data_IF_513449989549
#
_entry.id   IF_513449989549
#
_cell.length_a   1.000
_cell.length_b   1.000
_cell.length_c   1.000
_cell.angle_alpha   90.00
_cell.angle_beta   90.00
_cell.angle_gamma   90.00
#
_symmetry.space_group_name_H-M   'P 1'
#
loop_
_entity.id
_entity.type
_entity.pdbx_description
1 polymer ?
#
# COMPACT_ATOMS: atom_id res chain seq x y z
N UNK A 1 -0.27 32.48 13.51
CA UNK A 1 -0.72 31.86 13.49
C UNK A 1 -0.30 30.93 12.62
N UNK A 2 -0.75 29.40 12.80
CA UNK A 2 -0.03 28.27 12.32
C UNK A 2 -0.95 28.44 10.84
N UNK A 3 0.21 27.63 9.93
CA UNK A 3 -0.41 27.22 8.67
C UNK A 3 -1.17 26.41 8.48
N UNK A 4 -2.69 26.86 7.53
CA UNK A 4 -3.91 26.42 7.53
C UNK A 4 -3.65 25.06 6.86
N UNK A 5 -3.60 23.89 6.63
CA UNK A 5 -3.69 22.57 5.22
C UNK A 5 -4.98 22.23 5.05
N UNK A 6 -5.65 22.26 3.94
CA UNK A 6 -6.62 21.39 4.05
C UNK A 6 -6.38 20.23 3.06
N UNK A 7 -6.59 18.58 3.64
CA UNK A 7 -6.18 17.43 2.71
C UNK A 7 -7.13 16.81 1.96
N UNK A 8 -7.37 16.77 1.01
CA UNK A 8 -8.28 16.25 0.21
C UNK A 8 -8.36 14.62 -0.16
N UNK A 9 -9.05 13.91 0.55
CA UNK A 9 -9.30 12.56 0.84
C UNK A 9 -8.76 12.10 2.12
N UNK A 10 -9.62 10.90 2.59
CA UNK A 10 -9.04 10.23 3.94
C UNK A 10 -8.48 8.97 3.43
N UNK A 11 -7.97 8.90 2.33
CA UNK A 11 -7.18 7.25 2.04
C UNK A 11 -5.91 7.24 3.05
N UNK A 12 -5.12 6.41 2.79
CA UNK A 12 -4.14 5.92 3.77
C UNK A 12 -3.20 7.19 3.59
N UNK A 13 -2.87 7.80 2.20
CA UNK A 13 -2.01 8.88 2.36
C UNK A 13 -2.46 10.07 2.52
N UNK A 14 -3.39 10.57 3.15
CA UNK A 14 -4.37 11.65 3.24
C UNK A 14 -4.39 11.83 4.91
N UNK A 15 -4.70 10.90 5.43
CA UNK A 15 -4.61 10.38 6.54
C UNK A 15 -3.10 10.61 7.51
N UNK A 16 -2.45 10.07 7.06
CA UNK A 16 -1.06 9.67 7.21
C UNK A 16 -0.33 11.49 6.90
N UNK A 17 -0.60 12.51 6.09
CA UNK A 17 -0.26 13.24 5.57
C UNK A 17 -0.76 14.42 6.61
N UNK A 18 -2.27 14.33 6.88
CA UNK A 18 -2.88 14.94 8.16
C UNK A 18 -2.44 14.53 9.56
N UNK A 19 -1.87 13.71 10.15
CA UNK A 19 -1.03 13.32 11.23
C UNK A 19 0.20 14.00 11.08
N UNK A 20 0.98 13.67 9.94
CA UNK A 20 2.58 14.01 9.98
C UNK A 20 2.33 15.61 10.50
N UNK A 21 1.80 16.23 9.39
CA UNK A 21 1.51 18.09 9.61
C UNK A 21 0.79 18.26 10.91
N UNK A 22 -0.07 17.78 11.57
CA UNK A 22 -0.48 17.97 12.61
C UNK A 22 0.42 17.94 13.72
N UNK A 23 1.60 16.74 13.57
CA UNK A 23 2.59 16.31 14.56
C UNK A 23 3.45 17.74 14.66
N UNK A 24 3.94 18.48 13.61
CA UNK A 24 4.29 19.56 13.40
C UNK A 24 3.59 20.78 13.35
N UNK A 25 2.94 20.81 14.11
CA UNK A 25 2.08 22.05 14.46
C UNK A 25 1.51 22.51 13.58
N UNK A 26 0.80 21.98 12.90
CA UNK A 26 0.02 22.81 11.54
C UNK A 26 -1.29 22.65 11.86
N UNK A 27 -2.01 23.97 11.35
CA UNK A 27 -4.14 23.60 11.26
C UNK A 27 -4.48 22.54 10.47
N UNK A 28 -4.81 21.67 10.36
CA UNK A 28 -5.13 20.52 9.81
C UNK A 28 -6.46 19.93 9.67
N UNK A 29 -6.62 20.48 8.41
CA UNK A 29 -8.71 19.40 8.55
C UNK A 29 -8.72 18.95 7.07
N UNK A 30 -9.28 17.57 7.19
CA UNK A 30 -9.55 16.52 6.10
C UNK A 30 -10.37 16.41 5.46
N UNK A 31 -10.46 15.94 4.30
CA UNK A 31 -12.02 16.24 2.84
C UNK A 31 -12.29 14.85 2.43
N UNK A 32 -13.25 14.33 2.83
CA UNK A 32 -13.69 13.14 2.27
C UNK A 32 -14.67 12.84 1.50
N UNK A 33 -14.59 12.65 0.23
CA UNK A 33 -15.90 12.45 -0.73
C UNK A 33 -16.72 11.31 -0.14
N UNK A 34 -16.39 10.26 0.30
CA UNK A 34 -17.51 9.28 1.09
C UNK A 34 -18.05 9.77 2.44
N UNK A 35 -19.56 9.27 2.96
CA UNK A 35 -20.27 9.68 3.60
C UNK A 35 -19.68 8.96 4.77
N UNK A 36 -19.16 7.82 4.98
CA UNK A 36 -17.98 7.15 6.11
C UNK A 36 -16.66 6.73 5.33
N UNK A 37 -16.37 6.43 6.47
CA UNK A 37 -14.74 5.40 6.14
C UNK A 37 -15.03 4.14 6.58
N UNK A 38 -15.35 3.76 4.87
CA UNK A 38 -15.54 2.51 4.47
C UNK A 38 -14.65 1.13 4.80
N UNK A 39 -15.17 0.37 5.42
CA UNK A 39 -14.95 -1.16 5.16
C UNK A 39 -14.24 -2.01 4.16
N UNK A 40 -14.00 -0.56 3.15
CA UNK A 40 -13.43 -1.26 1.53
C UNK A 40 -12.33 -1.75 1.10
N UNK A 41 -11.99 -3.16 0.81
CA UNK A 41 -10.65 -3.30 0.36
C UNK A 41 -10.18 -4.52 1.25
N UNK A 42 -9.40 -5.47 0.43
CA UNK A 42 -8.51 -6.50 0.66
C UNK A 42 -7.64 -6.00 1.24
N UNK A 43 -6.16 -6.60 2.32
CA UNK A 43 -5.18 -6.39 2.58
C UNK A 43 -4.39 -5.29 1.72
N UNK A 44 -3.14 -4.78 2.86
CA UNK A 44 -2.21 -3.93 2.26
C UNK A 44 -1.03 -4.15 2.70
N UNK A 45 0.22 -4.71 1.48
CA UNK A 45 1.40 -4.94 2.20
C UNK A 45 2.12 -3.33 2.29
N UNK A 46 2.74 -3.51 4.01
CA UNK A 46 3.83 -2.47 4.40
C UNK A 46 5.33 -3.25 4.34
N UNK A 47 6.09 -2.02 3.55
CA UNK A 47 7.42 -2.73 2.95
C UNK A 47 8.50 -2.19 4.02
N UNK A 48 9.38 -2.03 4.51
CA UNK A 48 10.51 -1.11 5.44
C UNK A 48 10.22 0.16 5.12
N UNK A 49 10.00 0.63 4.11
CA UNK A 49 10.18 2.37 3.59
C UNK A 49 9.19 2.95 4.56
N UNK A 50 7.41 2.07 4.20
CA UNK A 50 6.33 2.31 5.17
C UNK A 50 6.56 2.49 6.47
N UNK A 51 7.42 1.35 6.69
CA UNK A 51 7.21 1.30 8.25
C UNK A 51 8.53 2.19 8.82
N UNK A 52 9.35 2.72 7.95
CA UNK A 52 10.42 3.61 8.47
C UNK A 52 9.73 5.06 8.53
N UNK A 53 8.92 5.46 7.73
CA UNK A 53 8.18 6.48 7.48
C UNK A 53 7.16 6.76 8.74
N UNK A 54 6.39 5.49 8.78
CA UNK A 54 5.17 5.57 10.16
C UNK A 54 6.38 5.81 11.38
N UNK A 55 7.87 5.51 11.79
CA UNK A 55 8.04 5.70 12.75
C UNK A 55 8.86 7.25 13.44
N UNK A 56 8.62 7.99 12.04
CA UNK A 56 8.79 8.80 12.12
C UNK A 56 7.54 10.23 13.04
N UNK A 57 6.69 9.26 12.71
CA UNK A 57 4.94 10.12 13.37
C UNK A 57 4.56 8.60 14.57
N UNK A 58 5.55 8.07 15.03
CA UNK A 58 4.93 7.58 15.94
C UNK A 58 3.98 6.18 16.28
N UNK A 59 3.99 5.83 14.76
CA UNK A 59 2.66 4.72 14.11
C UNK A 59 3.42 3.56 13.74
N UNK A 60 4.63 3.31 13.82
CA UNK A 60 5.37 2.29 13.42
C UNK A 60 5.36 1.07 14.24
N UNK A 61 5.01 1.17 15.73
CA UNK A 61 4.71 0.25 16.54
C UNK A 61 2.72 -0.30 16.90
N UNK A 62 1.82 0.95 16.86
CA UNK A 62 0.60 0.54 16.46
C UNK A 62 0.28 -0.69 15.89
N UNK A 63 1.34 -0.06 13.84
CA UNK A 63 0.69 -0.41 12.89
C UNK A 63 1.18 -2.13 12.87
N UNK A 64 2.23 -2.43 13.28
CA UNK A 64 2.95 -3.61 13.84
C UNK A 64 2.18 -4.61 14.61
N UNK A 65 1.18 -3.77 15.64
CA UNK A 65 0.50 -4.88 16.66
C UNK A 65 -0.55 -5.32 15.85
N UNK A 66 -1.05 -4.84 14.94
CA UNK A 66 -2.04 -4.49 13.75
C UNK A 66 -2.25 -5.45 12.78
N UNK A 67 -0.83 -5.35 12.28
CA UNK A 67 -0.18 -6.32 11.63
C UNK A 67 0.13 -7.71 11.61
N UNK A 68 -0.60 -8.46 10.42
CA UNK A 68 0.16 -10.05 10.48
C UNK A 68 1.72 -9.79 10.06
N UNK A 69 2.24 -10.85 10.93
CA UNK A 69 3.84 -11.12 10.67
C UNK A 69 3.80 -12.20 9.21
N UNK A 70 4.77 -11.59 8.88
CA UNK A 70 5.12 -12.62 7.48
C UNK A 70 6.77 -13.15 7.72
N UNK A 71 6.78 -14.45 7.57
CA UNK A 71 8.53 -14.87 7.85
C UNK A 71 8.91 -14.72 6.11
N UNK A 72 8.97 -15.23 5.35
CA UNK A 72 8.77 -14.82 3.96
C UNK A 72 8.15 -14.06 3.12
N UNK A 73 9.05 -13.45 2.77
CA UNK A 73 7.86 -12.52 1.36
C UNK A 73 8.40 -13.08 -0.41
N UNK A 74 7.89 -13.79 -1.40
CA UNK A 74 8.75 -13.33 -2.26
C UNK A 74 7.66 -14.02 -3.68
N UNK A 75 8.36 -14.57 -4.74
CA UNK A 75 7.82 -15.15 -6.06
C UNK A 75 7.74 -16.67 -6.18
N UNK A 76 6.90 -17.00 -6.72
CA UNK A 76 7.07 -19.06 -6.76
C UNK A 76 6.94 -18.94 -8.08
N UNK A 77 7.55 -20.27 -8.57
CA UNK A 77 6.45 -20.74 -9.73
C UNK A 77 5.15 -22.01 -9.37
N UNK A 78 4.92 -22.17 -10.51
CA UNK A 78 3.58 -23.52 -10.32
C UNK A 78 3.72 -24.69 -9.57
N UNK A 79 5.47 -25.09 -9.49
CA UNK A 79 5.90 -26.06 -8.81
C UNK A 79 5.99 -25.81 -7.90
N UNK A 80 6.10 -24.71 -7.40
CA UNK A 80 6.44 -24.14 -5.78
C UNK A 80 8.10 -23.65 -5.85
N UNK A 81 8.55 -23.70 -6.42
CA UNK A 81 9.53 -23.49 -6.20
C UNK A 81 9.73 -21.74 -6.32
N UNK A 82 10.87 -21.15 -5.60
CA UNK A 82 11.37 -19.80 -5.18
C UNK A 82 11.68 -19.40 -6.77
N UNK A 83 11.37 -18.55 -7.13
CA UNK A 83 12.16 -17.54 -7.92
C UNK A 83 12.74 -15.93 -7.35
N UNK A 84 11.81 -15.42 -6.55
CA UNK A 84 12.77 -14.95 -5.26
C UNK A 84 12.11 -15.18 -4.14
N UNK A 85 12.82 -15.18 -3.07
CA UNK A 85 12.49 -15.25 -1.49
C UNK A 85 13.26 -14.38 -0.52
N UNK A 86 12.55 -13.62 0.03
CA UNK A 86 13.22 -12.34 0.95
C UNK A 86 12.84 -13.13 2.19
N UNK A 87 13.47 -13.65 3.12
CA UNK A 87 13.08 -13.84 4.93
C UNK A 87 13.21 -12.76 5.51
N UNK A 88 11.95 -12.57 6.37
CA UNK A 88 11.94 -11.66 7.47
C UNK A 88 13.55 -10.98 8.51
N UNK A 89 14.26 -11.83 8.34
CA UNK A 89 15.57 -11.82 9.04
C UNK A 89 16.43 -10.87 8.11
N UNK A 90 16.65 -11.41 7.06
CA UNK A 90 17.27 -10.83 5.69
C UNK A 90 16.90 -9.12 5.63
N UNK A 91 15.30 -8.75 5.77
CA UNK A 91 14.99 -7.67 5.60
C UNK A 91 15.19 -6.88 6.68
N UNK A 92 14.98 -7.25 7.61
CA UNK A 92 15.07 -6.66 8.72
C UNK A 92 16.75 -6.08 9.18
N UNK A 93 17.03 -6.93 8.85
CA UNK A 93 19.05 -6.69 9.03
C UNK A 93 19.32 -6.00 8.01
N UNK A 94 18.93 -5.52 6.79
CA UNK A 94 19.42 -5.25 5.71
C UNK A 94 18.41 -3.63 5.81
N UNK A 95 17.23 -3.31 5.89
CA UNK A 95 16.52 -2.06 5.61
C UNK A 95 15.61 -1.91 7.17
N UNK A 96 16.16 -2.73 8.35
CA UNK A 96 15.39 -2.24 9.87
C UNK A 96 13.88 -2.73 9.94
N UNK A 97 13.45 -3.78 9.45
CA UNK A 97 11.85 -3.68 9.35
C UNK A 97 11.75 -5.19 8.49
N UNK A 98 11.01 -5.58 8.85
CA UNK A 98 10.64 -7.11 8.12
C UNK A 98 9.16 -6.62 7.01
N UNK A 99 8.17 -7.11 5.89
CA UNK A 99 7.33 -7.16 5.67
C UNK A 99 6.25 -7.76 6.25
N UNK A 100 5.13 -6.45 5.96
CA UNK A 100 3.88 -7.21 7.20
C UNK A 100 2.78 -6.76 6.55
N UNK A 101 1.62 -7.39 6.67
CA UNK A 101 0.50 -7.17 5.95
C UNK A 101 -0.80 -6.90 6.96
N UNK A 102 -1.42 -5.84 6.46
CA UNK A 102 -2.73 -5.85 7.43
C UNK A 102 -4.23 -5.47 6.50
N UNK A 103 -4.94 -5.59 7.24
CA UNK A 103 -6.12 -5.02 6.50
C UNK A 103 -6.63 -3.25 6.36
N UNK A 104 -6.76 -3.14 4.95
CA UNK A 104 -6.78 -1.88 4.91
C UNK A 104 -7.46 -1.27 5.66
N UNK A 105 -8.69 -1.45 5.69
CA UNK A 105 -9.38 -0.75 6.50
C UNK A 105 -9.48 -0.30 8.10
N UNK A 106 -8.86 -1.37 8.60
CA UNK A 106 -8.50 -1.36 9.55
C UNK A 106 -7.08 -0.59 9.96
N UNK A 107 -6.12 -0.54 9.38
CA UNK A 107 -5.17 0.34 9.31
C UNK A 107 -5.68 2.12 8.88
N UNK A 108 -6.56 2.03 8.46
CA UNK A 108 -7.60 3.34 8.02
C UNK A 108 -8.17 4.06 9.00
N UNK A 109 -8.29 3.15 9.86
CA UNK A 109 -9.66 3.49 10.93
C UNK A 109 -8.39 3.57 12.11
N UNK A 110 -7.00 2.75 12.16
CA UNK A 110 -5.99 3.14 12.92
C UNK A 110 -5.54 4.73 12.54
N UNK A 111 -5.31 4.80 11.54
CA UNK A 111 -4.84 5.99 11.07
C UNK A 111 -6.18 7.52 11.37
N UNK A 112 -7.18 7.04 11.42
CA UNK A 112 -8.29 8.12 11.63
C UNK A 112 -8.40 8.63 13.07
N UNK A 113 -8.41 7.60 13.95
CA UNK A 113 -8.18 7.65 15.45
C UNK A 113 -7.17 8.31 15.68
N UNK A 114 -5.95 9.14 15.17
CA UNK A 114 -4.98 9.31 15.55
C UNK A 114 -5.14 10.88 15.41
N UNK A 115 -6.06 11.49 14.59
CA UNK A 115 -7.05 12.62 14.33
C UNK A 115 -7.89 12.94 15.21
N UNK A 116 -8.20 14.38 15.98
CA UNK A 116 -9.65 14.81 16.22
C UNK A 116 -10.51 14.62 15.29
N UNK A 117 -11.52 13.81 15.60
CA UNK A 117 -13.01 13.69 15.27
C UNK A 117 -13.35 15.00 13.90
N UNK A 118 -13.42 15.70 14.77
CA UNK A 118 -14.05 17.36 14.41
C UNK A 118 -13.20 17.92 13.33
N UNK A 119 -11.72 17.12 12.98
CA UNK A 119 -11.26 18.04 11.58
C UNK A 119 -11.22 17.07 10.38
N UNK A 120 -12.47 15.90 10.47
CA UNK A 120 -12.38 14.89 9.67
C UNK A 120 -14.13 15.12 8.70
N UNK A 121 -13.95 15.82 7.59
CA UNK A 121 -15.10 16.31 7.04
C UNK A 121 -15.47 15.05 6.34
N UNK A 122 -16.68 14.43 6.64
CA UNK A 122 -17.42 13.35 5.55
C UNK A 122 -18.26 13.91 4.55
N UNK A 123 -18.59 12.78 3.32
CA UNK A 123 -19.17 13.78 2.42
C UNK A 123 -18.76 14.91 1.24
N UNK A 124 -17.77 15.38 1.79
CA UNK A 124 -16.96 16.44 1.07
C UNK A 124 -16.32 16.19 -0.02
N UNK A 125 -17.05 16.16 -1.16
CA UNK A 125 -16.74 15.55 -2.66
C UNK A 125 -15.98 17.49 -3.11
N UNK A 126 -14.16 17.48 -3.29
CA UNK A 126 -13.64 18.31 -3.91
C UNK A 126 -14.53 18.85 -5.52
N UNK A 127 -14.85 19.63 -5.86
CA UNK A 127 -15.13 20.58 -7.72
C UNK A 127 -14.38 21.28 -7.80
N UNK A 128 -13.33 21.43 -7.63
CA UNK A 128 -12.68 22.96 -7.51
C UNK A 128 -11.51 23.63 -6.90
N UNK A 129 -11.09 24.19 -7.18
CA UNK A 129 -9.45 25.05 -6.57
C UNK A 129 -9.09 25.90 -7.24
N UNK A 130 -9.06 27.06 -6.50
CA UNK A 130 -8.63 28.48 -6.74
C UNK A 130 -7.46 29.16 -6.06
N UNK A 131 -6.10 29.09 -6.85
CA UNK A 131 -4.78 29.66 -5.69
C UNK A 131 -4.93 31.20 -6.31
N UNK A 132 -5.02 32.04 -5.65
CA UNK A 132 -5.23 33.52 -5.75
C UNK A 132 -3.74 33.86 -4.97
N UNK A 133 -2.53 32.88 -4.95
CA UNK A 133 -1.36 33.68 -4.69
C UNK A 133 -1.20 33.74 -3.40
N UNK A 134 -2.13 34.41 -2.21
CA UNK A 134 -1.85 34.04 -0.92
C UNK A 134 -2.86 32.81 -0.04
N UNK A 135 -3.77 32.31 -0.75
CA UNK A 135 -4.30 31.08 0.02
C UNK A 135 -5.07 30.34 -1.85
N UNK A 136 -5.46 29.34 -1.13
CA UNK A 136 -6.02 28.07 -2.16
C UNK A 136 -7.68 27.86 -1.77
N UNK A 137 -8.62 28.72 -2.26
CA UNK A 137 -10.00 28.21 -2.22
C UNK A 137 -10.30 26.69 -2.64
N UNK A 138 -10.45 25.83 -2.11
CA UNK A 138 -11.36 24.64 -2.51
C UNK A 138 -12.84 24.45 -2.26
N UNK A 139 -13.62 24.47 -3.43
CA UNK A 139 -15.05 24.22 -3.76
C UNK A 139 -15.13 22.93 -3.70
N UNK A 140 -16.61 22.28 -2.86
CA UNK A 140 -16.88 21.16 -2.64
C UNK A 140 -18.17 21.04 -3.05
N UNK A 141 -19.10 19.91 -3.56
CA UNK A 141 -20.08 19.64 -4.24
C UNK A 141 -21.69 19.88 -3.22
N UNK A 142 -21.07 20.33 -2.24
CA UNK A 142 -22.22 20.61 -1.49
C UNK A 142 -22.30 22.39 -0.90
N UNK A 143 -21.69 23.05 -1.66
CA UNK A 143 -21.51 24.61 -1.87
C UNK A 143 -20.92 24.99 -0.91
N UNK A 144 -19.92 24.06 0.00
CA UNK A 144 -18.91 24.72 0.72
C UNK A 144 -17.58 25.37 -0.04
N UNK A 145 -17.13 26.40 0.61
CA UNK A 145 -15.91 27.36 0.38
C UNK A 145 -15.27 27.36 1.63
N UNK A 146 -13.31 26.44 1.41
CA UNK A 146 -12.60 26.55 2.29
C UNK A 146 -11.45 27.01 1.90
N UNK A 147 -11.13 28.15 2.86
CA UNK A 147 -9.87 28.32 2.83
C UNK A 147 -8.54 28.23 4.25
N UNK A 148 -7.15 27.74 2.59
CA UNK A 148 -6.57 26.85 3.31
C UNK A 148 -4.94 27.92 2.76
N UNK A 149 -3.96 27.68 3.54
CA UNK A 149 -2.62 28.21 2.92
C UNK A 149 -2.21 27.04 2.37
N UNK A 150 -2.23 26.14 2.31
CA UNK A 150 -1.85 25.11 0.95
C UNK A 150 -2.95 23.91 1.13
N UNK A 151 -3.04 23.36 -0.04
CA UNK A 151 -4.02 22.28 -0.15
C UNK A 151 -3.00 21.24 -0.45
N UNK A 152 -3.46 19.54 0.26
CA UNK A 152 -2.89 18.85 -0.48
C UNK A 152 -3.50 17.53 -1.28
N UNK A 153 -3.70 17.45 -2.34
CA UNK A 153 -4.39 16.02 -3.05
C UNK A 153 -4.29 14.87 -2.86
N UNK A 154 -5.04 14.30 -2.29
CA UNK A 154 -4.88 12.56 -1.85
C UNK A 154 -5.66 12.01 -2.11
N UNK A 155 -6.94 12.45 -2.78
CA UNK A 155 -8.09 12.13 -3.71
C UNK A 155 -7.63 10.86 -4.86
N UNK A 156 -6.42 10.20 -4.66
CA UNK A 156 -6.55 8.94 -4.87
C UNK A 156 -6.81 8.71 -6.62
N UNK A 157 -6.74 7.59 -7.36
CA UNK A 157 -6.57 7.98 -8.70
C UNK A 157 -7.40 8.55 -10.09
N UNK A 158 -8.61 8.73 -9.41
CA UNK A 158 -9.54 9.58 -9.85
C UNK A 158 -9.21 11.43 -9.56
N UNK A 159 -8.14 11.72 -8.81
CA UNK A 159 -7.50 13.05 -8.26
C UNK A 159 -8.71 14.07 -8.55
N UNK A 160 -9.72 14.64 -8.34
CA UNK A 160 -10.23 15.98 -9.10
C UNK A 160 -9.37 16.70 -8.58
N UNK A 161 -8.37 17.04 -7.86
CA UNK A 161 -7.38 17.94 -6.94
C UNK A 161 -6.41 18.38 -8.43
N UNK A 162 -6.14 17.05 -8.63
CA UNK A 162 -5.10 17.27 -9.99
C UNK A 162 -5.68 17.51 -10.96
N UNK A 163 -7.06 16.89 -11.83
CA UNK A 163 -7.59 17.46 -13.11
C UNK A 163 -7.82 19.07 -12.47
N UNK A 164 -7.59 19.60 -11.31
CA UNK A 164 -7.95 21.14 -11.53
C UNK A 164 -6.53 21.75 -11.05
N UNK A 165 -5.44 21.04 -11.68
CA UNK A 165 -4.50 21.51 -11.49
C UNK A 165 -3.48 21.60 -13.03
N UNK A 166 -3.85 20.13 -14.09
CA UNK A 166 -3.57 19.70 -14.79
C UNK A 166 -4.17 19.38 -16.28
N UNK A 167 -5.92 19.40 -16.00
CA UNK A 167 -6.63 19.17 -16.63
C UNK A 167 -6.29 17.67 -16.64
N UNK A 168 -7.76 16.72 -17.41
CA UNK A 168 -7.82 15.48 -17.51
C UNK A 168 -6.53 14.56 -17.81
N UNK A 169 -6.44 13.73 -17.22
CA UNK A 169 -5.47 12.80 -18.16
C UNK A 169 -5.91 11.25 -17.74
N UNK A 170 -5.92 10.88 -18.90
CA UNK A 170 -6.44 9.21 -19.41
C UNK A 170 -5.72 8.09 -18.27
N UNK A 171 -6.19 7.21 -17.72
CA UNK A 171 -5.39 6.33 -17.15
C UNK A 171 -4.78 5.27 -18.37
N UNK A 172 -3.75 4.35 -18.22
CA UNK A 172 -3.63 3.55 -19.16
C UNK A 172 -4.02 2.01 -18.46
N UNK A 173 -4.14 1.19 -19.46
CA UNK A 173 -4.69 -0.18 -18.92
C UNK A 173 -3.37 -0.43 -19.27
N UNK A 174 -3.07 -1.93 -18.64
CA UNK A 174 -1.90 -2.93 -18.17
C UNK A 174 -2.50 -4.12 -18.97
N UNK A 175 -3.24 -4.30 -19.53
CA UNK A 175 -3.77 -5.36 -20.05
C UNK A 175 -3.95 -6.75 -19.71
N UNK A 176 -4.16 -6.62 -18.16
CA UNK A 176 -4.83 -7.49 -17.20
C UNK A 176 -5.73 -6.50 -16.25
N UNK A 177 -6.55 -8.01 -15.46
CA UNK A 177 -7.33 -7.67 -14.41
C UNK A 177 -6.88 -8.46 -13.66
N UNK A 178 -7.25 -7.97 -12.11
CA UNK A 178 -7.60 -8.49 -11.36
C UNK A 178 -8.51 -8.46 -10.07
N UNK A 179 -8.47 -9.47 -9.19
CA UNK A 179 -9.65 -10.27 -8.43
C UNK A 179 -8.77 -9.99 -6.85
N UNK A 180 -9.54 -9.49 -5.97
CA UNK A 180 -8.56 -9.59 -4.75
C UNK A 180 -9.88 -9.69 -3.73
N UNK A 181 -9.56 -10.38 -2.37
CA UNK A 181 -10.62 -10.61 -1.30
C UNK A 181 -9.55 -10.83 -0.16
N UNK A 182 -10.28 -10.81 0.93
CA UNK A 182 -10.15 -11.73 2.15
C UNK A 182 -10.76 -13.09 2.14
N UNK A 183 -10.04 -13.88 2.89
CA UNK A 183 -11.09 -15.18 3.12
C UNK A 183 -11.79 -14.92 5.01
N UNK A 184 -12.53 -15.14 5.36
CA UNK A 184 -13.45 -15.34 6.40
C UNK A 184 -12.09 -15.78 7.39
N UNK A 185 -12.50 -14.89 8.87
CA UNK A 185 -11.10 -15.38 10.00
C UNK A 185 -11.22 -16.76 9.88
N UNK A 186 -10.25 -17.49 10.42
CA UNK A 186 -9.72 -19.17 10.51
C UNK A 186 -10.83 -19.82 9.74
N UNK A 187 -11.10 -19.33 8.52
CA UNK A 187 -12.07 -20.15 7.69
C UNK A 187 -10.76 -21.32 6.55
N UNK A 188 -9.57 -20.72 6.62
CA UNK A 188 -8.49 -21.45 6.40
C UNK A 188 -7.36 -21.38 6.80
N UNK A 189 -6.49 -22.54 7.05
CA UNK A 189 -5.24 -22.35 8.33
C UNK A 189 -4.37 -21.18 7.76
N UNK A 190 -3.71 -20.20 8.69
CA UNK A 190 -3.36 -18.85 8.51
C UNK A 190 -1.75 -19.49 7.70
N UNK A 191 -1.41 -18.86 6.37
CA UNK A 191 0.06 -19.03 6.20
C UNK A 191 0.77 -18.09 6.79
N UNK A 192 2.33 -18.56 7.05
CA UNK A 192 3.44 -17.77 8.16
C UNK A 192 4.43 -17.37 6.56
N UNK A 193 3.98 -17.20 5.71
CA UNK A 193 4.77 -16.65 4.25
C UNK A 193 3.46 -15.43 3.10
N UNK A 194 3.94 -14.86 2.66
CA UNK A 194 3.24 -14.00 1.31
C UNK A 194 3.98 -14.16 0.46
N UNK A 195 3.42 -14.88 -0.65
CA UNK A 195 4.05 -15.31 -2.04
C UNK A 195 2.95 -15.43 -2.60
N UNK A 196 3.10 -15.03 -4.25
CA UNK A 196 2.57 -14.74 -5.86
C UNK A 196 3.48 -15.68 -6.65
N UNK A 197 2.54 -16.85 -7.61
CA UNK A 197 2.76 -18.01 -8.04
C UNK A 197 2.99 -17.19 -9.15
N UNK A 198 3.81 -17.23 -10.33
CA UNK A 198 3.66 -16.65 -11.48
C UNK A 198 3.97 -17.95 -12.58
N UNK A 199 2.34 -17.83 -12.68
CA UNK A 199 1.99 -19.10 -14.44
C UNK A 199 2.65 -18.12 -15.14
N UNK A 200 1.08 -18.55 -16.27
CA UNK A 200 1.37 -18.51 -17.75
C UNK A 200 0.40 -16.98 -18.17
N UNK A 201 0.31 -15.88 -18.18
CA UNK A 201 -0.61 -14.95 -18.34
C UNK A 201 -1.52 -14.97 -17.07
N UNK A 202 -0.95 -15.50 -15.82
CA UNK A 202 -1.94 -15.28 -15.11
C UNK A 202 -0.99 -15.80 -13.65
N UNK A 203 -1.61 -15.16 -12.63
CA UNK A 203 -1.14 -15.05 -10.94
C UNK A 203 -1.93 -15.40 -9.93
N UNK A 204 -1.61 -16.02 -9.35
CA UNK A 204 -2.37 -15.86 -7.71
C UNK A 204 -1.38 -15.72 -7.13
N UNK A 205 -1.34 -14.55 -5.69
CA UNK A 205 -0.74 -14.25 -4.68
C UNK A 205 -1.65 -14.57 -3.14
N UNK A 206 -1.14 -14.62 -1.91
CA UNK A 206 -1.67 -14.91 -0.59
C UNK A 206 -0.47 -14.36 0.26
N UNK A 207 -1.26 -14.30 1.47
CA UNK A 207 -0.59 -13.52 2.30
C UNK A 207 -1.26 -13.70 4.04
N UNK A 208 -0.75 -13.87 4.94
CA UNK A 208 -1.49 -13.66 6.23
C UNK A 208 -1.83 -12.44 6.20
N UNK A 209 -3.10 -12.02 7.14
CA UNK A 209 -3.40 -10.42 7.06
C UNK A 209 -4.13 -10.42 8.78
N UNK A 210 -4.33 -9.64 9.58
CA UNK A 210 -4.79 -9.12 10.98
C UNK A 210 -6.14 -9.82 10.52
N UNK A 211 -6.51 -10.18 12.14
CA UNK A 211 -8.05 -10.58 12.13
C UNK A 211 -8.21 -12.42 11.81
N UNK A 212 -6.52 -12.79 11.63
CA UNK A 212 -6.87 -14.80 11.58
C UNK A 212 -7.53 -14.73 9.82
N UNK A 213 -6.87 -13.86 9.06
CA UNK A 213 -7.91 -13.74 7.65
C UNK A 213 -6.44 -14.27 7.05
N UNK A 214 -6.72 -14.72 5.44
CA UNK A 214 -5.76 -14.30 3.99
C UNK A 214 -6.12 -13.27 3.40
N UNK A 215 -5.60 -12.53 3.13
CA UNK A 215 -5.61 -11.75 2.20
C UNK A 215 -4.88 -12.76 0.33
N UNK A 216 -5.72 -12.57 -0.56
CA UNK A 216 -5.31 -13.37 -1.37
C UNK A 216 -5.79 -12.30 -2.81
N UNK A 217 -4.71 -12.30 -3.91
CA UNK A 217 -5.39 -11.91 -5.22
C UNK A 217 -4.55 -12.39 -5.92
N UNK A 218 -5.88 -12.55 -7.49
CA UNK A 218 -5.53 -13.21 -8.58
C UNK A 218 -5.56 -12.38 -9.87
N UNK A 219 -4.44 -12.45 -10.59
CA UNK A 219 -4.65 -11.47 -11.65
C UNK A 219 -4.46 -12.26 -13.18
N UNK A 220 -5.17 -12.06 -14.09
CA UNK A 220 -4.83 -12.82 -15.55
C UNK A 220 -5.03 -11.61 -16.87
N UNK A 221 -4.11 -12.32 -17.95
CA UNK A 221 -4.83 -11.09 -19.19
C UNK A 221 -6.14 -11.24 -19.58
N UNK A 222 -6.42 -9.74 -19.61
CA UNK A 222 -8.08 -9.61 -20.12
C UNK A 222 -8.16 -8.47 -20.80
N UNK A 223 -9.26 -7.78 -21.74
CA UNK A 223 -9.62 -7.05 -22.15
C UNK A 223 -9.95 -5.95 -21.45
N UNK A 224 -9.65 -4.88 -21.37
CA UNK A 224 -10.30 -3.60 -20.73
C UNK A 224 -11.81 -3.51 -20.51
N UNK A 225 -12.29 -3.42 -19.25
CA UNK A 225 -13.99 -3.45 -19.19
C UNK A 225 -14.69 -4.88 -19.47
N UNK A 226 -13.86 -5.81 -18.77
CA UNK A 226 -14.47 -7.19 -19.12
C UNK A 226 -15.39 -7.49 -17.59
N UNK A 227 -16.35 -8.11 -18.17
CA UNK A 227 -17.68 -8.08 -17.14
C UNK A 227 -17.81 -9.71 -17.05
N UNK A 228 -17.54 -9.86 -15.47
CA UNK A 228 -17.96 -11.41 -15.22
C UNK A 228 -19.58 -11.33 -15.46
N UNK A 229 -20.05 -12.37 -15.71
CA UNK A 229 -22.27 -12.49 -15.87
C UNK A 229 -22.23 -12.55 -14.45
N UNK A 230 -21.73 -12.14 -13.65
CA UNK A 230 -22.31 -12.42 -12.15
C UNK A 230 -21.51 -13.32 -11.80
N UNK A 231 -20.74 -14.15 -11.64
CA UNK A 231 -20.20 -15.47 -11.38
C UNK A 231 -18.72 -15.16 -11.08
N UNK A 232 -17.90 -14.68 -10.80
CA UNK A 232 -16.29 -14.38 -10.64
C UNK A 232 -15.60 -15.44 -9.94
N UNK A 233 -16.68 -15.89 -8.92
CA UNK A 233 -15.85 -17.16 -8.23
C UNK A 233 -15.81 -18.48 -9.22
N UNK A 234 -16.77 -18.49 -9.80
CA UNK A 234 -16.85 -19.81 -10.98
C UNK A 234 -15.59 -19.78 -12.47
N UNK A 235 -15.65 -18.61 -12.43
CA UNK A 235 -14.35 -18.18 -13.06
C UNK A 235 -12.77 -18.15 -12.12
N UNK A 236 -12.70 -17.47 -11.46
CA UNK A 236 -11.59 -18.23 -10.40
C UNK A 236 -11.82 -19.80 -10.24
N UNK A 237 -12.61 -20.40 -10.08
CA UNK A 237 -12.30 -21.57 -9.74
C UNK A 237 -11.87 -22.89 -10.84
N UNK A 238 -12.33 -22.02 -12.20
CA UNK A 238 -12.17 -22.65 -13.84
C UNK A 238 -10.67 -22.42 -13.52
N UNK A 239 -9.98 -21.24 -13.62
CA UNK A 239 -8.68 -20.69 -13.43
C UNK A 239 -7.73 -21.13 -12.75
N UNK A 240 -8.06 -21.08 -11.72
CA UNK A 240 -7.22 -21.58 -9.97
C UNK A 240 -7.69 -22.50 -9.52
N UNK A 241 -8.47 -23.52 -9.84
CA UNK A 241 -9.05 -24.24 -8.58
C UNK A 241 -7.81 -25.80 -8.77
N UNK A 242 -7.38 -25.52 -9.81
CA UNK A 242 -6.21 -27.05 -9.80
C UNK A 242 -4.73 -26.43 -9.54
N UNK A 243 -4.75 -25.32 -8.91
CA UNK A 243 -3.26 -24.76 -8.76
C UNK A 243 -3.41 -25.28 -6.98
N UNK A 244 -2.11 -25.09 -6.93
CA UNK A 244 -1.54 -26.13 -5.70
C UNK A 244 -2.03 -25.24 -4.22
N UNK A 245 -2.20 -25.68 -3.25
CA UNK A 245 -2.39 -25.86 -1.99
C UNK A 245 -1.39 -24.58 -1.17
N UNK A 246 -2.45 -23.74 -0.44
CA UNK A 246 -3.68 -24.02 -0.38
C UNK A 246 -4.80 -22.81 -1.41
N UNK A 247 -4.79 -22.81 -2.74
CA UNK A 247 -5.38 -22.05 -3.62
C UNK A 247 -6.88 -22.58 -3.34
N UNK A 248 -7.33 -23.74 -4.06
CA UNK A 248 -8.87 -24.31 -4.22
C UNK A 248 -9.40 -23.99 -2.80
N UNK A 249 -8.82 -23.91 -1.53
CA UNK A 249 -9.39 -23.96 0.04
C UNK A 249 -9.83 -22.64 0.03
N UNK A 250 -8.89 -21.17 -0.63
CA UNK A 250 -9.23 -20.26 -0.09
C UNK A 250 -10.55 -19.62 -1.35
N UNK A 251 -10.14 -20.08 -2.74
CA UNK A 251 -11.58 -20.22 -3.25
C UNK A 251 -12.67 -20.38 -2.88
N UNK A 252 -12.28 -21.40 -2.26
CA UNK A 252 -13.96 -22.03 -1.33
C UNK A 252 -14.68 -21.57 -0.57
N UNK A 253 -13.33 -21.31 0.08
CA UNK A 253 -13.90 -20.05 1.62
C UNK A 253 -14.24 -18.83 1.71
N UNK A 254 -13.99 -18.01 0.21
CA UNK A 254 -14.07 -17.01 -0.11
C UNK A 254 -15.33 -16.61 -0.47
N UNK A 255 -16.49 -15.97 -0.01
CA UNK A 255 -17.66 -15.64 -0.69
C UNK A 255 -17.81 -14.56 -1.90
N UNK A 256 -18.96 -14.52 -2.79
CA UNK A 256 -18.94 -13.95 -4.04
C UNK A 256 -18.75 -12.44 -3.61
N UNK A 257 -19.49 -12.32 -2.67
CA UNK A 257 -19.62 -10.43 -2.67
C UNK A 257 -18.48 -10.08 -1.67
N UNK A 258 -17.84 -11.13 -1.51
CA UNK A 258 -16.39 -10.12 -1.20
C UNK A 258 -15.61 -10.47 -2.11
N UNK A 259 -15.39 -10.39 -3.34
CA UNK A 259 -15.09 -10.45 -4.11
C UNK A 259 -14.65 -8.94 -4.76
N UNK A 260 -13.37 -8.45 -5.18
CA UNK A 260 -13.38 -6.79 -5.56
C UNK A 260 -12.47 -7.08 -7.30
N UNK A 261 -13.27 -7.16 -8.14
CA UNK A 261 -12.78 -6.92 -9.34
C UNK A 261 -12.09 -5.67 -9.65
N UNK A 262 -11.38 -5.31 -10.45
CA UNK A 262 -10.76 -4.09 -10.76
C UNK A 262 -9.62 -4.48 -11.96
N UNK A 263 -9.93 -4.21 -13.07
CA UNK A 263 -8.52 -3.47 -14.43
C UNK A 263 -7.88 -2.74 -13.71
N UNK A 264 -6.63 -3.15 -14.51
CA UNK A 264 -5.83 -2.75 -13.83
C UNK A 264 -4.64 -1.45 -14.63
N UNK A 265 -4.81 -0.27 -14.09
CA UNK A 265 -4.73 0.96 -14.85
C UNK A 265 -3.12 1.73 -14.10
N UNK A 266 -2.51 2.19 -14.77
CA UNK A 266 -1.48 3.63 -14.13
C UNK A 266 -1.17 4.63 -15.03
N UNK A 267 -0.35 5.51 -14.88
CA UNK A 267 0.00 6.98 -15.00
C UNK A 267 1.35 6.95 -15.46
N UNK A 268 1.57 7.15 -16.58
CA UNK A 268 3.28 8.19 -16.72
C UNK A 268 3.59 8.55 -15.54
N UNK A 269 4.71 8.62 -15.24
CA UNK A 269 5.44 9.32 -14.18
C UNK A 269 5.60 11.04 -14.60
N UNK A 270 5.02 11.58 -13.37
CA UNK A 270 4.78 13.22 -13.74
C UNK A 270 5.94 13.76 -13.78
N UNK A 271 6.27 14.86 -14.00
CA UNK A 271 7.65 15.67 -14.19
C UNK A 271 6.98 16.90 -12.98
N UNK A 272 5.58 17.09 -12.68
CA UNK A 272 5.71 18.45 -11.46
C UNK A 272 4.42 17.36 -10.77
N UNK A 273 4.61 18.05 -9.69
CA UNK A 273 3.78 17.22 -8.13
C UNK A 273 2.61 18.17 -7.91
N UNK A 274 2.44 19.63 -8.12
CA UNK A 274 1.97 20.80 -7.45
C UNK A 274 2.28 21.83 -8.65
N UNK A 275 1.04 23.67 -8.16
CA UNK A 275 1.74 24.57 -8.45
C UNK A 275 0.83 25.48 -7.45
N UNK A 276 1.92 26.58 -7.24
CA UNK A 276 1.91 27.43 -6.22
C UNK A 276 1.67 26.96 -4.58
N UNK A 277 0.52 26.51 -4.50
CA UNK A 277 0.17 26.60 -2.90
C UNK A 277 -0.32 24.68 -3.01
N UNK A 278 -0.51 24.54 -3.87
CA UNK A 278 -1.42 22.85 -4.10
C UNK A 278 -0.40 21.98 -4.46
N UNK A 279 -0.40 20.47 -3.84
CA UNK A 279 0.78 19.67 -4.39
C UNK A 279 -0.21 18.34 -4.35
N UNK A 280 0.19 17.23 -4.83
CA UNK A 280 -0.16 16.21 -4.42
C UNK A 280 0.55 15.04 -4.13
N UNK A 281 -0.07 13.87 -3.71
CA UNK A 281 0.21 12.67 -3.16
C UNK A 281 -0.21 11.43 -3.24
N UNK A 282 0.61 10.36 -3.17
CA UNK A 282 0.04 8.77 -3.05
C UNK A 282 -0.66 8.98 -4.88
N UNK A 283 -1.14 8.04 -5.24
CA UNK A 283 -2.01 8.15 -6.21
C UNK A 283 -2.67 8.94 -7.18
N UNK A 284 -2.94 10.26 -6.21
CA UNK A 284 -3.04 11.56 -7.18
C UNK A 284 -2.33 12.06 -7.93
N UNK A 285 -0.87 11.08 -7.90
CA UNK A 285 0.01 11.62 -8.68
C UNK A 285 0.82 10.49 -9.07
N UNK A 286 0.77 9.89 -8.45
CA UNK A 286 1.42 8.73 -8.93
C UNK A 286 1.17 6.84 -8.98
N UNK A 287 0.12 6.72 -9.66
CA UNK A 287 -1.17 5.63 -9.69
C UNK A 287 0.11 4.56 -10.40
N UNK A 288 0.35 3.85 -9.74
CA UNK A 288 1.27 2.67 -10.03
C UNK A 288 0.49 1.03 -9.83
N UNK A 289 0.66 0.06 -10.77
CA UNK A 289 0.20 -1.42 -11.02
C UNK A 289 0.26 -1.79 -9.64
N UNK A 290 -0.15 -2.59 -8.87
CA UNK A 290 -0.04 -3.33 -7.47
C UNK A 290 1.20 -4.11 -7.14
N UNK A 291 1.91 -4.82 -8.61
CA UNK A 291 2.81 -5.47 -8.52
C UNK A 291 4.26 -5.40 -7.79
N UNK A 292 4.65 -4.66 -6.70
CA UNK A 292 5.34 -4.34 -5.90
C UNK A 292 4.23 -4.02 -4.43
N UNK A 293 3.33 -4.08 -4.41
CA UNK A 293 2.96 -3.83 -3.32
C UNK A 293 3.50 -2.28 -2.33
N UNK A 294 3.46 -1.39 -3.30
CA UNK A 294 4.40 -0.15 -3.10
C UNK A 294 3.40 0.61 -3.04
N UNK A 295 1.86 0.94 -3.57
CA UNK A 295 1.61 2.06 -3.84
C UNK A 295 1.01 3.14 -2.34
N UNK A 296 0.69 2.23 -1.41
CA UNK A 296 0.66 2.72 -0.44
C UNK A 296 1.84 3.33 0.90
N UNK A 297 2.83 2.27 0.31
CA UNK A 297 4.01 2.77 1.02
C UNK A 297 4.09 4.17 0.52
N UNK A 298 4.83 4.13 -0.82
CA UNK A 298 4.65 5.52 -1.06
C UNK A 298 4.21 6.93 -0.72
N UNK A 299 2.65 6.52 -0.65
CA UNK A 299 1.84 7.65 -0.25
C UNK A 299 2.40 8.18 0.94
N UNK A 300 2.66 6.97 1.65
CA UNK A 300 2.96 7.05 3.71
C UNK A 300 4.40 7.91 3.56
N UNK A 301 5.44 7.67 2.38
CA UNK A 301 6.53 8.24 2.40
C UNK A 301 6.41 9.60 1.63
N UNK A 302 5.59 9.82 1.18
CA UNK A 302 5.34 11.37 0.71
C UNK A 302 4.76 12.04 1.61
N UNK A 303 3.73 11.73 2.17
CA UNK A 303 2.94 12.68 3.66
C UNK A 303 4.30 12.49 4.56
N UNK A 304 5.07 12.24 5.12
CA UNK A 304 5.95 12.10 6.31
C UNK A 304 7.08 13.11 5.81
N UNK A 305 7.41 12.87 4.15
CA UNK A 305 8.47 13.98 3.20
C UNK A 305 7.66 15.19 3.11
N UNK A 306 6.29 15.29 2.92
CA UNK A 306 5.79 17.03 2.86
C UNK A 306 5.84 17.49 4.04
N UNK A 307 5.41 16.86 5.11
CA UNK A 307 5.52 17.64 6.61
C UNK A 307 6.73 17.61 6.81
N UNK A 308 7.94 17.23 6.87
CA UNK A 308 9.00 17.35 7.15
C UNK A 308 9.79 18.79 6.01
N UNK A 309 9.17 18.68 4.76
CA UNK A 309 9.80 19.57 4.13
C UNK A 309 9.15 21.00 4.71
N UNK A 310 7.53 20.78 5.01
CA UNK A 310 6.91 22.15 5.53
C UNK A 310 7.32 21.98 6.83
N UNK A 311 7.44 21.77 7.88
CA UNK A 311 7.85 21.85 9.02
C UNK A 311 9.38 23.12 8.55
N UNK A 312 10.37 22.30 7.71
CA UNK A 312 11.75 23.08 7.63
C UNK A 312 11.92 24.38 7.27
N UNK A 313 10.81 25.23 6.79
CA UNK A 313 10.79 26.62 6.09
C UNK A 313 9.86 27.13 6.27
N UNK A 314 10.19 28.15 6.51
CA UNK A 314 8.66 29.57 6.21
C UNK A 314 8.00 29.47 4.72
N UNK A 315 9.17 29.52 3.21
CA UNK A 315 8.58 29.82 2.28
C UNK A 315 7.95 28.57 1.59
N UNK A 316 6.68 28.65 2.01
CA UNK A 316 5.72 27.28 1.61
C UNK A 316 5.90 26.73 0.34
N UNK A 317 6.31 27.56 -0.36
CA UNK A 317 6.47 27.36 -2.32
C UNK A 317 7.50 26.27 -2.40
N UNK A 318 8.92 27.26 -1.67
CA UNK A 318 9.85 26.02 -1.65
C UNK A 318 10.01 25.08 -0.60
N UNK A 319 9.23 24.87 0.02
CA UNK A 319 9.08 23.57 0.53
C UNK A 319 8.40 22.38 -0.01
N UNK A 320 6.91 22.98 -0.84
CA UNK A 320 6.51 21.76 -1.89
C UNK A 320 7.19 21.43 -2.81
N UNK A 321 8.06 22.54 -3.05
CA UNK A 321 9.46 22.35 -4.56
C UNK A 321 10.10 21.26 -3.91
N UNK A 322 10.68 21.53 -2.63
CA UNK A 322 11.89 20.93 -2.17
C UNK A 322 11.15 18.83 -1.83
N UNK A 323 9.30 18.87 -1.39
CA UNK A 323 9.44 17.91 -1.38
C UNK A 323 9.38 16.63 -2.92
N UNK A 324 8.88 18.06 -3.61
CA UNK A 324 8.62 17.15 -5.30
C UNK A 324 10.34 16.83 -5.32
N UNK A 325 11.29 17.84 -5.44
CA UNK A 325 12.19 17.16 -5.84
C UNK A 325 13.12 16.10 -4.71
N UNK A 326 12.45 15.71 -4.00
CA UNK A 326 13.04 14.89 -3.04
C UNK A 326 12.41 13.34 -3.14
N UNK A 327 10.82 13.32 -3.72
CA UNK A 327 9.88 12.28 -4.46
C UNK A 327 9.92 11.61 -5.63
N UNK A 328 10.25 12.58 -6.64
CA UNK A 328 9.96 12.35 -7.61
C UNK A 328 10.64 11.28 -8.16
N UNK A 329 11.95 11.52 -8.42
CA UNK A 329 12.86 10.36 -8.87
C UNK A 329 12.16 8.80 -8.71
N UNK A 330 12.08 8.83 -7.09
CA UNK A 330 11.94 7.30 -6.45
C UNK A 330 10.63 7.21 -6.74
N UNK A 331 9.56 8.01 -6.83
CA UNK A 331 8.38 7.02 -7.28
C UNK A 331 8.02 7.87 -8.45
N UNK A 332 8.83 7.99 -9.34
CA UNK A 332 8.97 7.50 -10.88
C UNK A 332 9.69 6.30 -11.32
N UNK A 333 11.05 5.76 -10.55
CA UNK A 333 11.57 4.54 -10.79
C UNK A 333 10.22 3.17 -10.37
N UNK A 334 10.04 3.40 -9.10
CA UNK A 334 8.76 2.61 -8.71
C UNK A 334 7.89 2.37 -9.46
N UNK A 335 6.80 3.07 -9.97
CA UNK A 335 6.32 3.44 -10.25
C UNK A 335 6.42 2.56 -12.41
N UNK A 336 8.13 3.20 -12.87
CA UNK A 336 8.01 2.38 -14.22
C UNK A 336 8.51 1.00 -13.66
N UNK A 337 9.21 0.27 -12.77
CA UNK A 337 9.59 -1.04 -12.31
C UNK A 337 8.55 -1.68 -11.64
N UNK A 338 7.07 -1.14 -11.65
CA UNK A 338 6.53 -1.96 -11.03
C UNK A 338 5.42 -2.19 -12.13
N UNK A 339 5.39 -1.52 -13.34
CA UNK A 339 4.56 -1.69 -14.35
C UNK A 339 5.61 -2.77 -15.49
N UNK A 340 7.17 -2.72 -15.36
CA UNK A 340 7.57 -3.66 -16.08
C UNK A 340 7.56 -4.90 -15.04
N UNK A 341 7.38 -5.15 -13.80
CA UNK A 341 7.37 -6.58 -13.12
C UNK A 341 5.68 -7.13 -13.33
N UNK A 342 4.84 -6.35 -13.35
CA UNK A 342 3.80 -6.61 -13.73
C UNK A 342 3.19 -6.97 -15.37
N UNK A 343 4.03 -6.47 -15.78
CA UNK A 343 4.08 -7.09 -17.61
C UNK A 343 4.98 -7.96 -17.96
N UNK A 344 5.71 -8.50 -16.93
CA UNK A 344 6.77 -9.68 -17.41
C UNK A 344 6.13 -10.93 -16.45
N UNK A 345 5.35 -10.33 -15.36
CA UNK A 345 4.69 -11.49 -14.63
C UNK A 345 3.37 -12.15 -15.29
N UNK A 346 3.02 -11.45 -16.69
CA UNK A 346 1.87 -12.09 -16.87
C UNK A 346 2.03 -12.33 -18.96
N UNK A 347 3.34 -12.48 -18.86
CA UNK A 347 3.99 -13.18 -19.65
C UNK A 347 2.99 -14.65 -20.11
N UNK A 348 3.27 -14.82 -21.59
CA UNK A 348 1.87 -16.62 -21.82
C UNK A 348 2.65 -17.29 -22.24
N UNK A 349 4.12 -17.20 -23.13
CA UNK A 349 4.24 -17.88 -24.07
C UNK A 349 5.16 -18.96 -23.52
N UNK A 350 5.58 -20.08 -23.45
CA UNK A 350 5.90 -21.09 -22.79
C UNK A 350 7.90 -20.69 -22.48
N UNK A 351 8.38 -20.22 -24.06
CA UNK A 351 10.19 -20.15 -23.81
C UNK A 351 10.02 -19.12 -23.09
N UNK A 352 8.88 -17.68 -23.34
CA UNK A 352 9.41 -16.58 -22.65
C UNK A 352 9.11 -16.41 -20.86
N UNK A 353 8.31 -17.37 -20.21
CA UNK A 353 8.31 -17.76 -18.77
C UNK A 353 9.48 -18.47 -18.76
N UNK A 354 9.90 -19.16 -19.18
CA UNK A 354 11.01 -20.29 -18.92
C UNK A 354 12.17 -19.15 -19.04
N UNK A 355 12.39 -18.90 -20.00
CA UNK A 355 13.43 -17.92 -20.03
C UNK A 355 14.07 -16.63 -18.93
N UNK A 356 12.30 -16.05 -18.54
CA UNK A 356 12.24 -15.37 -17.21
C UNK A 356 12.50 -16.06 -15.78
N UNK A 357 11.75 -17.37 -16.01
CA UNK A 357 12.34 -17.81 -14.78
C UNK A 357 13.73 -18.11 -14.39
N UNK A 358 14.51 -18.83 -15.58
CA UNK A 358 15.67 -18.90 -15.65
C UNK A 358 16.43 -17.90 -14.91
N UNK A 359 16.55 -16.40 -15.65
CA UNK A 359 16.84 -15.42 -15.68
C UNK A 359 17.08 -14.77 -13.72
N UNK A 360 15.54 -15.13 -13.21
CA UNK A 360 15.00 -14.69 -11.67
C UNK A 360 16.30 -15.29 -10.86
N UNK A 361 15.94 -17.11 -11.18
CA UNK A 361 16.71 -17.55 -10.49
C UNK A 361 18.34 -17.79 -10.43
N UNK A 362 19.08 -17.27 -11.48
CA UNK A 362 20.14 -17.18 -12.13
C UNK A 362 20.81 -15.76 -11.50
N UNK A 363 19.85 -15.06 -11.45
CA UNK A 363 20.05 -13.44 -10.67
C UNK A 363 20.62 -13.26 -9.35
N UNK A 364 21.97 -13.25 -8.97
CA UNK A 364 22.82 -13.20 -7.85
C UNK A 364 21.71 -12.08 -7.03
N UNK A 365 21.47 -12.67 -5.61
CA UNK A 365 21.18 -12.34 -4.54
C UNK A 365 21.33 -10.82 -4.56
N UNK A 366 22.63 -10.32 -4.36
CA UNK A 366 22.88 -9.23 -4.06
C UNK A 366 22.45 -7.88 -5.40
N UNK A 367 22.02 -8.68 -6.64
CA UNK A 367 21.59 -7.75 -7.44
C UNK A 367 20.46 -7.44 -7.38
N UNK A 368 19.80 -8.71 -6.93
CA UNK A 368 17.76 -8.25 -6.72
C UNK A 368 17.82 -7.95 -5.44
N UNK A 369 18.88 -7.50 -3.99
CA UNK A 369 18.59 -7.06 -3.13
C UNK A 369 18.80 -5.35 -3.69
N UNK A 370 19.70 -4.81 -4.53
CA UNK A 370 20.59 -3.77 -4.75
C UNK A 370 19.01 -3.14 -5.56
N UNK A 371 18.30 -3.99 -6.44
CA UNK A 371 16.66 -3.73 -6.82
C UNK A 371 15.97 -2.78 -6.42
N UNK A 372 15.58 -3.89 -5.00
CA UNK A 372 14.94 -3.47 -3.80
C UNK A 372 15.44 -2.28 -3.50
N UNK A 373 16.85 -2.16 -2.84
CA UNK A 373 17.29 -1.21 -2.75
C UNK A 373 16.36 0.59 -3.58
N UNK A 374 16.52 0.47 -4.96
CA UNK A 374 16.35 1.26 -5.37
C UNK A 374 14.54 1.95 -5.38
N UNK A 375 13.80 0.74 -5.17
CA UNK A 375 12.16 0.79 -4.87
C UNK A 375 12.46 1.36 -3.14
N UNK A 376 12.87 0.88 -2.00
CA UNK A 376 12.49 1.54 -1.03
C UNK A 376 13.19 2.64 -0.47
N UNK A 377 14.28 3.12 -1.20
CA UNK A 377 14.63 4.12 -0.73
C UNK A 377 14.62 4.94 0.62
N UNK A 378 15.21 4.35 1.13
CA UNK A 378 15.48 4.19 2.97
C UNK A 378 16.25 5.31 2.84
N UNK A 379 17.25 5.86 1.75
CA UNK A 379 17.85 7.24 2.14
C UNK A 379 16.94 8.73 2.22
N UNK A 380 15.76 8.31 1.54
CA UNK A 380 14.98 9.63 1.47
C UNK A 380 14.14 10.16 2.66
N UNK A 381 13.84 8.73 3.42
CA UNK A 381 13.52 9.05 4.84
C UNK A 381 14.49 10.18 5.38
N UNK A 382 13.56 11.66 6.33
CA UNK A 382 14.42 12.14 7.41
C UNK A 382 14.40 11.48 8.05
N UNK A 383 15.59 11.49 8.73
CA UNK A 383 16.44 10.71 9.98
C UNK A 383 17.19 9.50 9.62
N UNK A 384 18.68 9.20 10.14
CA UNK A 384 19.30 8.20 9.71
C UNK A 384 18.19 6.62 10.73
N UNK A 385 18.05 6.02 9.93
CA UNK A 385 17.16 4.54 10.11
C UNK A 385 17.33 4.10 11.95
N UNK A 386 16.67 4.66 12.69
CA UNK A 386 16.34 3.70 13.91
C UNK A 386 16.77 2.28 13.82
N UNK A 387 17.58 2.03 14.46
CA UNK A 387 18.30 0.43 14.67
C UNK A 387 17.30 -0.17 15.49
N UNK A 388 16.09 -0.59 15.19
CA UNK A 388 14.94 -1.56 15.54
C UNK A 388 15.44 -2.15 16.68
N UNK A 389 15.24 -2.42 17.88
CA UNK A 389 15.21 -2.69 18.93
C UNK A 389 15.17 -4.15 18.46
N UNK A 390 15.84 -5.00 18.43
CA UNK A 390 15.33 -6.75 18.34
C UNK A 390 15.07 -7.60 19.52
N UNK A 391 13.22 -7.57 19.64
CA UNK A 391 13.27 -8.23 20.87
C UNK A 391 13.75 -9.32 20.99
N UNK A 392 14.38 -9.40 21.89
CA UNK A 392 14.74 -10.85 22.53
C UNK A 392 13.58 -11.81 22.43
N UNK A 393 13.30 -12.74 22.09
CA UNK A 393 12.60 -13.70 22.38
C UNK A 393 12.15 -13.41 23.73
N UNK A 394 11.44 -13.27 24.20
CA UNK A 394 10.70 -13.41 25.47
C UNK A 394 11.60 -14.49 26.08
N UNK A 395 12.59 -15.35 27.23
CA UNK A 395 12.99 -16.36 27.71
C UNK A 395 11.49 -17.27 28.69
N UNK A 396 10.64 -17.72 27.96
CA UNK A 396 9.89 -18.57 29.04
C UNK A 396 10.31 -18.59 30.16
N UNK A 397 10.35 -17.82 31.61
CA UNK A 397 10.60 -18.59 32.81
C UNK A 397 10.08 -19.54 33.57
N UNK A 398 10.83 -20.60 33.46
CA UNK A 398 10.78 -21.74 33.64
C UNK A 398 9.60 -21.97 34.81
N UNK A 399 8.69 -22.52 34.66
CA UNK A 399 7.45 -23.19 35.14
C UNK A 399 7.80 -24.02 35.38
N UNK A 400 8.17 -24.24 36.78
CA UNK A 400 8.56 -25.74 37.09
C UNK A 400 7.68 -26.60 37.36
N UNK A 401 7.96 -28.22 37.34
CA UNK A 401 7.42 -29.25 36.75
C UNK A 401 7.13 -30.01 37.82
N UNK A 402 5.75 -29.33 38.40
CA UNK A 402 4.97 -30.71 39.55
C UNK A 402 3.95 -31.35 38.50
N UNK A 403 4.18 -32.42 38.08
CA UNK A 403 3.44 -33.40 37.68
C UNK A 403 2.35 -34.13 38.72
N UNK A 404 1.09 -33.93 38.52
CA UNK A 404 -0.03 -34.10 39.15
C UNK A 404 -0.22 -36.07 39.11
N UNK A 405 0.54 -36.77 40.28
CA UNK A 405 -0.27 -38.24 40.24
C UNK A 405 -1.71 -38.14 40.67
N UNK A 406 -1.76 -39.13 39.49
CA UNK A 406 -2.61 -39.70 40.02
C UNK A 406 -3.15 -41.30 40.74
N UNK A 407 -4.11 -41.00 41.06
CA UNK A 407 -4.34 -42.75 42.23
C UNK A 407 -4.59 -43.95 41.39
N UNK A 408 -4.07 -44.79 41.65
CA UNK A 408 -4.48 -46.08 40.90
C UNK A 408 -5.62 -46.66 41.71
N UNK A 409 -6.65 -46.71 41.39
CA UNK A 409 -8.00 -47.59 41.48
C UNK A 409 -7.80 -49.22 41.03
N UNK A 410 -7.98 -49.75 41.54
CA UNK A 410 -7.52 -51.67 41.65
C UNK A 410 -9.10 -51.83 40.25
#
# INVERSE_FOLDING_TARGET
>A
MGVKIAVIGAGIGGLTAAIALARQGMAVEVYEQAPALEEVGAGVGLWPNAMAALELIGLSGPVARLAAKVDRQGLMRPDGSWLLCLPAELMTQRWGAGFVTVHRAELQQLLATELDPAVIHLGARCTGLEDNGRAVIARFADGREVRADVVVGADGVHSAVRAALFGPAPLRYCGYTAVRSLTPPRSVPLPRDSWEIWGRGARFGLGPTSGDRVVWWAAWNAPAGGKDDGNTAALLRKRFGTWRDPIPAILEATPEAALIRNDIYDRRPARTWGRGRVVLVGDAIHPMTPDLAQGACQAIVDATTLASCLSASRDTRGALRAYQRRRRRNAAATTLIARWVGATGQWEGRAACAARDVLMRKTPRSVQLRQLDLVLDLKAAPGSVPRWPIQQPMRHAGSGSSSPRWPKTG
#
